data_IF_582405454563
#
_entry.id   IF_582405454563
#
_cell.length_a   1.000
_cell.length_b   1.000
_cell.length_c   1.000
_cell.angle_alpha   90.00
_cell.angle_beta   90.00
_cell.angle_gamma   90.00
#
_symmetry.space_group_name_H-M   'P 1'
#
loop_
_entity.id
_entity.type
_entity.pdbx_description
1 polymer ?
#
# COMPACT_ATOMS: atom_id res chain seq x y z
N UNK A 1 40.77 -29.72 -68.74
CA UNK A 1 40.32 -30.91 -68.22
C UNK A 1 39.31 -30.21 -67.17
N UNK A 2 38.41 -31.11 -67.44
CA UNK A 2 36.66 -30.65 -66.44
C UNK A 2 36.65 -30.83 -64.87
N UNK A 3 35.71 -30.83 -64.71
CA UNK A 3 35.72 -30.38 -63.00
C UNK A 3 35.53 -29.60 -62.22
N UNK A 4 34.13 -28.94 -61.90
CA UNK A 4 33.08 -29.02 -61.53
C UNK A 4 32.73 -28.49 -60.32
N UNK A 5 30.90 -28.22 -60.51
CA UNK A 5 30.59 -27.24 -59.98
C UNK A 5 30.21 -28.06 -57.97
N UNK A 6 30.75 -26.84 -57.14
CA UNK A 6 29.88 -27.47 -55.68
C UNK A 6 29.24 -26.05 -54.99
N UNK A 7 27.86 -25.95 -55.59
CA UNK A 7 27.22 -25.15 -54.60
C UNK A 7 27.28 -25.73 -53.43
N UNK A 8 27.58 -25.05 -52.04
CA UNK A 8 27.17 -25.21 -50.34
C UNK A 8 26.07 -24.03 -50.08
N UNK A 9 25.02 -23.88 -49.44
CA UNK A 9 24.28 -22.87 -49.00
C UNK A 9 24.82 -23.20 -47.62
N UNK A 10 25.27 -22.25 -46.54
CA UNK A 10 25.22 -22.44 -45.53
C UNK A 10 25.06 -21.27 -44.81
N UNK A 11 23.30 -21.27 -44.21
CA UNK A 11 22.94 -19.82 -43.74
C UNK A 11 23.97 -20.04 -41.75
N UNK A 12 24.26 -19.01 -41.83
CA UNK A 12 24.93 -18.48 -40.40
C UNK A 12 24.52 -17.56 -39.89
N UNK A 13 23.50 -17.74 -39.37
CA UNK A 13 23.09 -16.46 -38.64
C UNK A 13 24.05 -15.34 -37.51
N UNK A 14 23.73 -14.36 -37.75
CA UNK A 14 24.70 -13.01 -37.37
C UNK A 14 23.40 -12.25 -36.59
N UNK A 15 22.49 -12.45 -36.16
CA UNK A 15 21.50 -11.18 -35.76
C UNK A 15 22.34 -10.33 -34.84
N UNK A 16 22.82 -9.33 -34.67
CA UNK A 16 23.74 -8.43 -33.78
C UNK A 16 22.92 -7.08 -34.00
N UNK A 17 22.52 -7.21 -32.42
CA UNK A 17 21.89 -6.05 -31.60
C UNK A 17 20.77 -5.70 -31.72
N UNK A 18 20.02 -6.98 -30.81
CA UNK A 18 18.60 -6.05 -30.25
C UNK A 18 19.50 -5.61 -28.80
N UNK A 19 19.58 -4.41 -28.55
CA UNK A 19 19.90 -3.65 -27.37
C UNK A 19 18.87 -4.07 -25.94
N UNK A 20 19.16 -5.09 -25.17
CA UNK A 20 18.39 -5.97 -24.21
C UNK A 20 18.43 -4.48 -23.05
N UNK A 21 17.02 -3.49 -23.45
CA UNK A 21 16.53 -2.65 -22.56
C UNK A 21 15.85 -3.28 -21.19
N UNK A 22 17.09 -3.53 -20.78
CA UNK A 22 16.74 -3.93 -18.87
C UNK A 22 15.46 -3.04 -18.53
N UNK A 23 14.94 -4.35 -18.38
CA UNK A 23 13.37 -3.37 -17.49
C UNK A 23 14.00 -3.66 -16.49
N UNK A 24 14.40 -1.82 -16.18
CA UNK A 24 14.47 -2.00 -14.33
C UNK A 24 13.01 -1.41 -14.35
N UNK A 25 12.12 -2.51 -13.46
CA UNK A 25 11.25 -2.06 -13.21
C UNK A 25 11.75 -1.57 -11.67
N UNK A 26 10.97 -0.17 -12.22
CA UNK A 26 10.82 0.90 -10.97
C UNK A 26 9.15 0.45 -10.27
N UNK A 27 9.26 -0.54 -9.17
CA UNK A 27 8.64 -0.85 -8.60
C UNK A 27 7.47 0.49 -8.06
N UNK A 28 6.40 0.64 -8.73
CA UNK A 28 5.46 1.81 -8.06
C UNK A 28 5.24 1.30 -6.87
N UNK A 29 4.91 2.20 -6.17
CA UNK A 29 4.66 2.08 -4.62
C UNK A 29 3.68 1.49 -4.67
N UNK A 30 3.23 0.47 -3.82
CA UNK A 30 1.85 -0.16 -3.05
C UNK A 30 1.54 0.76 -1.79
N UNK A 31 0.57 0.75 -1.84
CA UNK A 31 -0.02 1.27 0.20
C UNK A 31 1.28 0.92 1.40
N UNK A 32 1.40 2.41 1.52
CA UNK A 32 3.21 2.20 2.51
C UNK A 32 2.55 1.88 3.91
N UNK A 33 2.52 1.34 4.58
CA UNK A 33 1.77 1.25 6.08
C UNK A 33 2.43 2.47 6.69
N UNK A 34 1.92 3.18 7.63
CA UNK A 34 1.98 4.16 8.74
C UNK A 34 2.24 4.03 9.66
N UNK A 35 3.04 4.42 10.36
CA UNK A 35 2.63 3.66 11.92
C UNK A 35 1.74 5.51 12.36
N UNK A 36 0.61 5.19 13.45
CA UNK A 36 -0.27 6.12 13.81
C UNK A 36 0.49 7.12 14.38
N UNK A 37 1.47 7.20 14.87
CA UNK A 37 2.42 8.49 15.13
C UNK A 37 2.93 9.64 14.62
N UNK A 38 3.48 8.85 13.22
CA UNK A 38 3.75 9.64 12.04
C UNK A 38 2.17 10.40 11.33
N UNK A 39 1.11 9.88 11.31
CA UNK A 39 0.08 10.53 10.43
C UNK A 39 -0.19 12.16 11.10
N UNK A 40 -0.76 12.69 9.95
CA UNK A 40 -0.95 14.20 10.01
C UNK A 40 -1.93 14.55 11.52
N UNK A 41 -1.28 15.27 12.52
CA UNK A 41 -2.05 15.81 13.64
C UNK A 41 -3.50 15.86 13.11
N UNK A 42 -3.98 16.42 12.42
CA UNK A 42 -5.12 16.47 11.51
C UNK A 42 -6.00 15.51 12.03
N UNK A 43 -5.62 14.11 11.52
CA UNK A 43 -6.28 12.78 11.46
C UNK A 43 -6.08 12.58 12.56
N UNK A 44 -5.40 12.50 13.71
CA UNK A 44 -5.36 12.06 15.03
C UNK A 44 -6.43 12.76 15.50
N UNK A 45 -6.91 14.28 15.30
CA UNK A 45 -7.60 15.16 16.45
C UNK A 45 -9.23 14.71 15.51
N UNK A 46 -9.32 14.41 14.20
CA UNK A 46 -10.73 13.92 13.79
C UNK A 46 -10.80 12.62 14.40
N UNK A 47 -9.97 11.74 14.11
CA UNK A 47 -10.38 10.50 14.86
C UNK A 47 -10.78 10.67 16.69
N UNK A 48 -9.96 11.28 16.99
CA UNK A 48 -10.48 11.68 18.64
C UNK A 48 -11.87 12.51 19.28
N UNK A 49 -12.22 12.96 17.98
CA UNK A 49 -13.34 14.20 17.81
C UNK A 49 -14.47 13.24 17.66
N UNK A 50 -14.87 13.03 16.22
CA UNK A 50 -15.92 12.54 15.54
C UNK A 50 -16.16 10.75 16.26
N UNK A 51 -15.08 10.51 16.72
CA UNK A 51 -15.02 8.42 16.95
C UNK A 51 -14.22 8.72 18.43
N UNK A 52 -14.64 8.94 19.58
CA UNK A 52 -14.22 9.02 20.93
C UNK A 52 -14.08 7.75 21.69
N UNK A 53 -15.08 7.34 21.28
CA UNK A 53 -15.20 5.51 21.35
C UNK A 53 -14.28 4.64 20.60
N UNK A 54 -13.71 4.92 19.55
CA UNK A 54 -12.89 3.90 18.90
C UNK A 54 -11.44 4.59 18.89
N UNK A 55 -10.43 3.39 18.46
CA UNK A 55 -9.13 3.72 18.14
C UNK A 55 -8.43 3.42 16.76
N UNK A 56 -7.36 3.69 16.44
CA UNK A 56 -6.91 2.91 14.93
C UNK A 56 -6.41 2.14 15.11
N UNK A 57 -6.41 1.10 14.65
CA UNK A 57 -5.89 -0.26 14.02
C UNK A 57 -4.40 -0.05 13.40
N UNK A 58 -4.98 0.53 12.30
CA UNK A 58 -4.30 0.36 10.95
C UNK A 58 -3.96 1.77 10.29
N UNK A 59 -3.15 2.00 9.65
CA UNK A 59 -2.85 3.34 8.95
C UNK A 59 -1.81 3.13 8.37
N UNK A 60 -2.41 3.43 6.89
CA UNK A 60 -1.31 3.64 5.60
C UNK A 60 -1.58 4.70 4.52
N UNK A 61 -0.38 4.84 3.91
CA UNK A 61 -0.17 5.84 2.91
C UNK A 61 -0.66 5.48 1.50
N UNK A 62 -1.67 5.94 0.88
CA UNK A 62 -1.89 5.56 -0.68
C UNK A 62 -0.78 6.23 -1.90
N UNK A 63 -0.25 4.99 -2.60
CA UNK A 63 -0.14 6.00 -3.96
C UNK A 63 0.20 7.17 -4.08
N UNK A 64 -1.13 8.11 -4.35
CA UNK A 64 -1.81 9.22 -4.38
C UNK A 64 -1.23 10.04 -3.06
N UNK A 65 -0.72 9.87 -2.20
CA UNK A 65 -0.21 10.57 -0.99
C UNK A 65 -1.35 10.52 0.27
N UNK A 66 -2.53 10.02 -0.31
CA UNK A 66 -3.98 10.28 0.86
C UNK A 66 -3.32 9.20 2.07
N UNK A 67 -4.04 9.28 3.07
CA UNK A 67 -4.17 8.14 4.39
C UNK A 67 -5.30 7.61 4.02
N UNK A 68 -5.51 6.55 4.64
CA UNK A 68 -6.46 5.49 5.08
C UNK A 68 -5.86 5.06 6.72
N UNK A 69 -6.95 5.00 7.00
CA UNK A 69 -6.71 4.66 8.66
C UNK A 69 -8.32 3.72 8.77
N UNK A 70 -8.03 2.38 9.55
CA UNK A 70 -9.06 1.47 10.04
C UNK A 70 -9.22 1.57 11.49
N UNK A 71 -10.44 1.97 11.58
CA UNK A 71 -10.40 1.98 13.51
C UNK A 71 -10.88 0.58 13.92
N UNK A 72 -11.06 0.72 15.36
CA UNK A 72 -11.32 -0.06 16.04
C UNK A 72 -12.38 -1.31 15.62
N UNK A 73 -13.33 -0.96 14.89
CA UNK A 73 -14.48 -1.75 14.30
C UNK A 73 -14.91 -1.77 13.15
N UNK A 74 -13.57 -1.92 12.56
CA UNK A 74 -13.75 -2.27 11.03
C UNK A 74 -14.14 -0.98 10.26
N UNK A 75 -13.79 0.46 10.51
CA UNK A 75 -14.67 1.46 9.90
C UNK A 75 -12.97 1.89 8.99
N UNK A 76 -13.08 1.94 7.93
CA UNK A 76 -11.90 2.52 7.13
C UNK A 76 -12.33 4.23 6.74
N UNK A 77 -11.33 5.15 6.93
CA UNK A 77 -11.32 6.30 6.99
C UNK A 77 -10.50 6.97 5.44
N UNK A 78 -10.99 8.06 5.14
CA UNK A 78 -9.73 8.48 3.98
C UNK A 78 -9.92 9.65 4.19
N UNK A 79 -8.35 9.98 4.27
CA UNK A 79 -8.11 11.70 4.34
C UNK A 79 -7.31 11.75 2.95
N UNK A 80 -7.02 13.35 2.58
CA UNK A 80 -6.23 13.84 2.00
C UNK A 80 -4.45 13.91 2.36
N UNK A 81 -4.03 14.14 1.40
CA UNK A 81 -2.30 14.43 1.98
C UNK A 81 -2.31 15.61 2.85
N UNK A 82 -3.01 16.27 3.23
CA UNK A 82 -3.07 17.32 4.35
C UNK A 82 -3.92 17.42 5.82
N UNK A 83 -4.01 16.06 5.76
CA UNK A 83 -5.24 15.26 6.89
C UNK A 83 -6.82 15.51 6.71
N UNK A 84 -7.22 16.62 5.55
CA UNK A 84 -8.61 16.88 5.39
C UNK A 84 -9.75 15.55 4.98
N UNK A 85 -10.38 15.36 6.04
CA UNK A 85 -11.55 13.84 5.65
C UNK A 85 -12.07 14.11 4.29
N UNK A 86 -12.11 13.01 4.11
CA UNK A 86 -12.48 12.92 1.99
C UNK A 86 -13.84 11.78 2.06
N UNK A 87 -13.98 10.59 2.93
CA UNK A 87 -14.69 9.60 3.30
C UNK A 87 -14.32 8.99 3.70
N UNK A 88 -15.43 7.38 4.06
CA UNK A 88 -15.37 6.63 4.58
C UNK A 88 -15.26 5.51 3.19
N UNK A 89 -13.92 4.71 3.42
CA UNK A 89 -14.52 3.84 2.35
C UNK A 89 -15.03 2.21 2.95
N UNK A 90 -16.33 2.26 1.64
CA UNK A 90 -17.12 1.65 1.64
C UNK A 90 -16.76 0.21 0.72
N UNK A 91 -16.24 -1.09 0.38
CA UNK A 91 -15.83 -1.89 0.09
C UNK A 91 -17.08 -2.88 0.06
N UNK A 92 -18.38 -2.43 0.36
CA UNK A 92 -19.69 -3.12 0.00
C UNK A 92 -20.05 -2.94 -1.21
N UNK A 93 -19.79 -1.58 -1.56
CA UNK A 93 -19.69 -1.84 -3.46
C UNK A 93 -18.72 -2.05 -4.10
N UNK A 94 -19.03 -2.63 -5.37
CA UNK A 94 -18.22 -2.74 -6.75
C UNK A 94 -17.78 -1.83 -7.45
N UNK A 95 -16.94 -1.26 -7.14
CA UNK A 95 -16.34 0.15 -6.94
C UNK A 95 -16.53 0.84 -5.71
N UNK A 96 -16.15 0.86 -5.01
CA UNK A 96 -16.61 1.87 -3.58
C UNK A 96 -15.68 3.19 -4.32
N UNK A 97 -16.30 4.21 -3.56
CA UNK A 97 -15.93 5.36 -3.39
C UNK A 97 -14.51 5.84 -3.54
N UNK A 98 -13.47 5.22 -2.78
CA UNK A 98 -11.77 4.99 -2.95
C UNK A 98 -11.54 3.67 -3.10
N UNK A 99 -12.21 3.13 -4.50
CA UNK A 99 -11.42 1.84 -4.44
C UNK A 99 -11.84 1.99 -6.12
N UNK A 100 -10.26 1.02 -7.07
CA UNK A 100 -10.05 1.30 -7.81
C UNK A 100 -11.12 1.26 -9.24
N UNK A 101 -10.71 2.04 -10.26
CA UNK A 101 -11.99 2.25 -11.71
C UNK A 101 -11.79 1.28 -12.39
N UNK A 102 -12.68 -0.12 -12.67
CA UNK A 102 -12.78 -0.75 -13.78
C UNK A 102 -12.60 -0.05 -14.75
N UNK A 103 -11.44 -0.30 -15.99
CA UNK A 103 -11.61 0.17 -17.22
C UNK A 103 -11.95 -0.77 -18.46
N UNK A 104 -13.11 -0.91 -18.56
CA UNK A 104 -13.00 -1.73 -19.95
C UNK A 104 -12.39 -1.34 -21.18
N UNK A 105 -11.38 -2.46 -21.47
CA UNK A 105 -10.34 -2.09 -22.60
C UNK A 105 -11.01 -1.26 -23.77
N UNK A 106 -12.17 -0.59 -24.42
CA UNK A 106 -12.22 0.26 -25.26
C UNK A 106 -12.11 1.15 -24.54
N UNK A 107 -11.85 1.91 -23.28
CA UNK A 107 -11.77 3.18 -22.51
C UNK A 107 -10.28 3.59 -22.29
N UNK A 108 -9.14 2.42 -22.63
CA UNK A 108 -8.08 2.80 -22.15
C UNK A 108 -7.39 3.25 -23.56
N UNK A 109 -6.70 4.01 -22.90
CA UNK A 109 -5.88 5.10 -24.05
C UNK A 109 -4.78 4.17 -25.16
N UNK A 110 -5.08 4.78 -26.27
CA UNK A 110 -4.61 4.42 -27.20
C UNK A 110 -3.06 4.13 -27.40
N UNK A 111 -2.13 5.25 -26.85
CA UNK A 111 -0.89 5.11 -26.29
C UNK A 111 -0.73 3.53 -25.54
N UNK A 112 -1.53 3.35 -24.71
CA UNK A 112 -0.93 2.07 -23.59
C UNK A 112 -1.45 0.83 -25.32
N UNK A 113 -2.72 0.50 -25.43
CA UNK A 113 -2.81 -0.60 -26.96
C UNK A 113 -1.61 -0.42 -27.36
N UNK A 114 -1.43 0.49 -28.02
CA UNK A 114 -0.28 0.39 -28.93
C UNK A 114 0.68 -0.11 -28.11
N UNK A 115 1.49 0.30 -27.06
CA UNK A 115 2.59 -0.40 -26.22
C UNK A 115 2.24 -1.95 -26.25
N UNK A 116 1.38 -2.34 -26.38
CA UNK A 116 0.86 -3.61 -25.23
C UNK A 116 1.18 -4.41 -26.67
N UNK A 117 0.41 -4.14 -27.96
CA UNK A 117 0.75 -4.61 -28.93
C UNK A 117 2.21 -4.61 -29.72
N UNK A 118 3.22 -3.51 -29.61
CA UNK A 118 4.20 -3.31 -29.94
C UNK A 118 5.42 -4.74 -29.03
N UNK A 119 5.12 -4.62 -27.72
CA UNK A 119 5.89 -5.06 -26.30
C UNK A 119 5.81 -6.55 -26.21
N UNK A 120 4.12 -6.90 -26.32
CA UNK A 120 3.52 -8.10 -25.84
C UNK A 120 2.90 -8.64 -26.95
N UNK A 121 3.58 -8.98 -27.82
CA UNK A 121 2.41 -9.35 -29.08
C UNK A 121 1.56 -10.63 -29.10
N UNK A 122 0.49 -10.95 -29.28
CA UNK A 122 -0.25 -11.96 -29.41
C UNK A 122 -0.79 -11.87 -27.49
N UNK A 123 -0.27 -11.35 -26.67
CA UNK A 123 -0.93 -11.10 -25.51
C UNK A 123 -2.10 -10.22 -25.52
N UNK A 124 -3.27 -10.95 -24.80
CA UNK A 124 -4.78 -9.95 -23.76
C UNK A 124 -4.05 -9.26 -23.26
N UNK A 125 -5.63 -8.18 -22.81
CA UNK A 125 -5.27 -7.96 -21.71
C UNK A 125 -6.12 -8.56 -21.31
N UNK A 126 -6.70 -8.74 -20.01
CA UNK A 126 -7.51 -9.32 -19.01
C UNK A 126 -8.07 -8.63 -18.30
N UNK A 127 -7.46 -7.76 -17.73
CA UNK A 127 -7.75 -7.03 -17.16
C UNK A 127 -7.66 -5.25 -16.98
N UNK A 128 -7.93 -4.53 -16.74
CA UNK A 128 -7.62 -2.63 -16.63
C UNK A 128 -8.58 -2.09 -15.65
N UNK A 129 -7.32 -1.14 -14.62
CA UNK A 129 -7.93 -0.38 -14.00
C UNK A 129 -7.25 1.25 -13.71
N UNK A 130 -8.12 2.16 -13.34
CA UNK A 130 -7.36 3.23 -13.03
C UNK A 130 -7.51 3.42 -11.55
N UNK A 131 -6.07 3.80 -11.15
CA UNK A 131 -5.53 3.98 -9.72
C UNK A 131 -6.36 5.54 -9.12
N UNK A 132 -5.75 5.84 -8.21
CA UNK A 132 -6.37 6.80 -7.55
C UNK A 132 -5.48 8.00 -8.17
N UNK A 133 -4.67 7.65 -8.13
CA UNK A 133 -3.43 8.82 -8.91
C UNK A 133 -3.64 9.06 -10.46
N UNK A 134 -4.49 8.23 -11.19
CA UNK A 134 -4.55 8.02 -12.77
C UNK A 134 -3.58 7.93 -13.25
N UNK A 135 -2.97 6.84 -12.35
CA UNK A 135 -2.35 5.49 -13.67
C UNK A 135 -3.34 4.57 -13.73
N UNK A 136 -2.77 3.87 -14.87
CA UNK A 136 -3.43 2.42 -15.48
C UNK A 136 -2.63 1.48 -15.07
N UNK A 137 -2.97 0.85 -14.46
CA UNK A 137 -3.00 -1.09 -14.20
C UNK A 137 -3.49 -1.34 -15.44
N UNK A 138 -2.83 -2.24 -15.79
CA UNK A 138 -3.26 -3.23 -17.34
C UNK A 138 -2.58 -4.96 -16.99
N UNK A 139 -3.42 -5.86 -16.38
CA UNK A 139 -3.12 -7.10 -16.32
C UNK A 139 -3.68 -7.80 -18.00
N UNK A 140 -1.88 -8.70 -18.39
CA UNK A 140 -2.28 -9.19 -19.04
C UNK A 140 -2.93 -10.63 -19.30
N UNK A 141 -3.21 -11.52 -19.99
CA UNK A 141 -3.60 -13.03 -19.87
C UNK A 141 -2.43 -13.96 -19.24
N UNK A 142 -1.58 -13.62 -19.12
CA UNK A 142 -0.51 -14.03 -18.63
C UNK A 142 0.07 -13.77 -17.09
N UNK A 143 -1.14 -12.76 -16.52
CA UNK A 143 -0.60 -12.55 -15.52
C UNK A 143 0.58 -11.31 -14.99
N UNK A 144 0.86 -10.80 -16.26
CA UNK A 144 1.89 -9.97 -16.30
C UNK A 144 0.97 -8.47 -15.99
N UNK A 145 1.34 -7.82 -14.97
CA UNK A 145 0.68 -6.62 -14.27
C UNK A 145 1.87 -5.14 -15.42
N UNK A 146 1.34 -4.79 -15.77
CA UNK A 146 2.02 -3.34 -16.53
C UNK A 146 1.04 -2.20 -15.83
N UNK A 147 1.88 -1.17 -15.52
CA UNK A 147 1.69 -0.10 -15.09
C UNK A 147 1.81 1.62 -15.89
N UNK A 148 1.09 2.31 -16.35
CA UNK A 148 1.12 3.73 -17.07
C UNK A 148 0.92 4.86 -16.09
N UNK A 149 1.46 5.76 -16.44
CA UNK A 149 0.97 7.45 -16.12
C UNK A 149 -0.35 7.58 -17.02
N UNK A 150 -1.14 8.76 -15.94
CA UNK A 150 -2.33 9.26 -16.67
C UNK A 150 -2.10 10.03 -18.44
N UNK A 151 -1.11 9.66 -19.28
CA UNK A 151 -0.53 9.63 -20.22
C UNK A 151 -0.64 8.55 -21.22
N UNK A 152 -0.79 7.20 -20.85
CA UNK A 152 -0.28 6.31 -21.39
C UNK A 152 0.91 5.80 -21.49
N UNK A 153 2.00 6.07 -20.71
CA UNK A 153 3.46 6.36 -20.93
C UNK A 153 3.79 5.31 -20.07
N UNK A 154 4.09 3.86 -20.37
CA UNK A 154 4.76 2.96 -19.67
C UNK A 154 5.97 3.53 -18.42
N UNK A 155 5.52 2.93 -17.05
CA UNK A 155 6.05 3.17 -15.99
C UNK A 155 7.02 2.03 -16.02
N UNK A 156 6.07 0.60 -15.78
CA UNK A 156 6.89 -0.12 -15.53
C UNK A 156 5.81 -1.29 -14.88
N UNK A 157 6.31 -2.80 -14.89
CA UNK A 157 5.66 -3.88 -14.54
C UNK A 157 5.32 -4.10 -13.36
N UNK A 158 4.07 -4.13 -12.65
CA UNK A 158 3.55 -3.73 -11.56
C UNK A 158 4.16 -5.44 -11.11
N UNK A 159 4.30 -5.81 -9.81
CA UNK A 159 4.29 -7.61 -9.26
C UNK A 159 2.88 -7.34 -8.59
N UNK A 160 2.21 -8.90 -8.84
CA UNK A 160 0.47 -9.51 -8.58
C UNK A 160 1.18 -8.97 -6.58
N UNK A 161 0.41 -8.50 -6.27
CA UNK A 161 -0.04 -8.67 -4.62
C UNK A 161 -0.78 -9.83 -4.10
N UNK A 162 -1.15 -10.80 -5.32
CA UNK A 162 -1.98 -11.85 -5.09
C UNK A 162 -1.10 -13.11 -5.32
N UNK A 163 -0.47 -13.26 -4.26
CA UNK A 163 -0.29 -14.93 -3.52
C UNK A 163 -0.75 -15.08 -2.40
N UNK A 164 -2.11 -14.59 -2.59
CA UNK A 164 -3.39 -14.90 -1.64
C UNK A 164 -2.32 -16.48 -1.35
N UNK A 165 -2.20 -16.75 -0.38
CA UNK A 165 -2.60 -18.10 0.21
C UNK A 165 -3.87 -18.44 0.04
N UNK A 166 -4.36 -19.71 0.27
CA UNK A 166 -5.91 -19.91 0.47
C UNK A 166 -6.20 -19.76 1.93
N UNK A 167 -5.60 -19.31 2.81
CA UNK A 167 -6.06 -18.69 4.12
C UNK A 167 -6.48 -17.34 4.24
N UNK A 168 -6.48 -16.46 3.43
CA UNK A 168 -6.67 -14.96 3.37
C UNK A 168 -5.96 -14.18 4.47
N UNK A 169 -4.83 -14.88 4.69
CA UNK A 169 -3.59 -14.06 5.63
C UNK A 169 -2.96 -12.81 3.97
N UNK A 170 -2.88 -11.80 4.43
CA UNK A 170 -2.35 -10.92 3.42
C UNK A 170 -1.21 -10.70 3.93
N UNK A 171 0.15 -11.63 2.84
CA UNK A 171 1.16 -11.70 3.42
C UNK A 171 2.39 -10.53 3.30
N UNK A 172 1.68 -9.29 4.02
CA UNK A 172 2.44 -8.23 4.50
C UNK A 172 3.60 -8.32 5.35
N UNK A 173 4.04 -9.82 5.47
CA UNK A 173 5.72 -10.05 5.96
C UNK A 173 6.80 -9.75 4.96
N UNK A 174 6.87 -8.41 4.89
CA UNK A 174 8.23 -7.81 4.34
C UNK A 174 9.14 -8.54 4.93
N UNK A 175 9.92 -9.47 3.93
CA UNK A 175 11.04 -10.14 4.33
C UNK A 175 12.68 -9.05 4.64
N UNK A 176 11.83 -8.25 5.76
CA UNK A 176 12.26 -6.83 6.11
C UNK A 176 11.89 -6.46 7.54
N UNK A 177 11.10 -7.02 7.97
CA UNK A 177 10.93 -7.21 9.83
C UNK A 177 10.03 -5.54 9.83
N UNK A 178 8.87 -5.52 9.68
CA UNK A 178 7.88 -4.10 10.58
C UNK A 178 7.94 -5.04 11.88
N UNK A 179 8.41 -3.71 12.13
CA UNK A 179 8.62 -3.75 14.22
C UNK A 179 7.34 -2.80 14.41
N UNK A 180 6.07 -3.32 14.06
CA UNK A 180 5.22 -2.47 14.66
C UNK A 180 4.33 -3.62 15.93
N UNK A 181 3.68 -3.06 16.92
CA UNK A 181 3.05 -3.85 17.73
C UNK A 181 1.49 -4.73 17.17
N UNK A 182 1.47 -5.65 17.70
CA UNK A 182 -0.18 -5.82 17.89
C UNK A 182 -0.94 -4.94 18.53
N UNK A 183 -2.10 -4.28 17.54
CA UNK A 183 -2.92 -3.03 18.23
C UNK A 183 -3.74 -3.63 19.28
N UNK A 184 -3.91 -3.55 20.44
CA UNK A 184 -5.07 -3.48 21.01
C UNK A 184 -5.96 -2.49 22.02
N UNK A 185 -7.26 -3.27 22.41
CA UNK A 185 -7.69 -2.29 22.86
C UNK A 185 -7.34 -1.11 24.23
N UNK A 186 -7.68 0.17 24.54
CA UNK A 186 -6.89 0.57 25.28
C UNK A 186 -7.56 -0.31 26.77
N UNK A 187 -8.71 -0.73 26.74
CA UNK A 187 -9.42 -1.31 27.84
C UNK A 187 -8.02 -2.30 28.73
N UNK A 188 -7.81 -3.04 27.54
CA UNK A 188 -6.81 -3.89 28.00
C UNK A 188 -5.41 -3.92 28.42
N UNK A 189 -5.14 -2.01 28.78
CA UNK A 189 -3.90 -1.81 28.92
C UNK A 189 -3.56 -1.93 30.69
N UNK A 190 -2.53 -2.67 31.60
CA UNK A 190 -2.87 -2.42 32.50
C UNK A 190 -3.03 -0.97 33.54
N UNK A 191 -3.70 -1.26 34.71
CA UNK A 191 -4.55 -0.41 34.93
C UNK A 191 -3.50 0.46 35.45
N UNK A 192 -2.53 0.61 36.07
CA UNK A 192 -1.04 1.53 36.32
C UNK A 192 -0.48 2.49 34.93
N UNK A 193 -1.09 2.15 33.90
CA UNK A 193 -0.73 2.77 32.26
C UNK A 193 -1.67 3.85 32.27
N UNK A 194 -2.77 2.98 32.87
CA UNK A 194 -4.09 4.26 31.77
C UNK A 194 -4.07 5.21 33.04
N UNK A 195 -3.95 4.42 34.42
CA UNK A 195 -3.76 5.85 35.66
C UNK A 195 -2.94 6.60 35.29
N UNK A 196 -1.71 6.42 34.85
CA UNK A 196 -0.33 7.44 34.98
C UNK A 196 -0.76 8.43 33.40
N UNK A 197 -1.92 8.15 32.66
CA UNK A 197 -1.75 9.03 31.15
C UNK A 197 -2.93 9.72 31.52
N UNK A 198 -4.00 9.25 32.36
CA UNK A 198 -4.70 10.16 32.82
C UNK A 198 -4.32 11.64 33.98
N UNK A 199 -3.76 10.90 34.59
CA UNK A 199 -2.64 11.55 35.75
C UNK A 199 -1.75 12.92 34.96
N UNK A 200 -0.83 12.19 34.44
CA UNK A 200 0.05 13.11 32.97
C UNK A 200 -0.45 13.90 32.18
N UNK A 201 -1.48 13.44 31.60
CA UNK A 201 -2.18 13.93 30.01
C UNK A 201 -3.73 13.94 30.12
N UNK A 202 -4.07 14.69 30.93
CA UNK A 202 -5.52 14.25 31.19
C UNK A 202 -6.47 14.78 29.84
N UNK A 203 -5.75 15.77 29.17
CA UNK A 203 -6.49 16.32 27.64
C UNK A 203 -6.26 15.94 26.63
N UNK A 204 -5.70 14.31 26.63
CA UNK A 204 -5.13 13.95 25.22
C UNK A 204 -6.10 12.21 25.41
N UNK A 205 -7.09 12.49 24.92
CA UNK A 205 -7.31 10.85 24.57
C UNK A 205 -6.59 10.11 23.70
N UNK A 206 -6.45 8.64 24.52
CA UNK A 206 -5.64 8.07 23.60
C UNK A 206 -6.75 7.56 21.99
N UNK A 207 -5.72 7.41 21.15
CA UNK A 207 -5.94 7.31 19.80
C UNK A 207 -5.50 6.25 19.35
N UNK A 208 -4.25 5.65 19.79
CA UNK A 208 -3.69 4.08 19.78
C UNK A 208 -3.32 3.36 20.54
N UNK A 209 -3.41 2.38 20.53
CA UNK A 209 -2.57 1.42 21.90
C UNK A 209 -1.80 0.31 21.14
N UNK A 210 -0.48 -0.42 21.13
CA UNK A 210 0.01 -1.42 20.67
C UNK A 210 0.91 -2.33 22.10
N UNK A 211 0.90 -3.45 21.59
CA UNK A 211 1.49 -4.54 22.43
C UNK A 211 2.95 -4.63 21.21
N UNK A 212 4.20 -4.21 21.79
CA UNK A 212 5.67 -4.05 21.37
C UNK A 212 6.05 -5.67 21.18
N UNK A 213 7.11 -5.51 20.13
CA UNK A 213 7.70 -6.97 20.74
C UNK A 213 8.41 -7.01 21.79
N UNK A 214 8.47 -8.05 22.30
CA UNK A 214 8.87 -8.82 24.18
C UNK A 214 7.78 -8.03 25.15
N UNK A 215 6.46 -7.90 24.56
CA UNK A 215 5.43 -7.46 25.33
C UNK A 215 5.27 -5.94 26.06
N UNK A 216 6.07 -4.91 25.72
CA UNK A 216 5.99 -3.55 26.19
C UNK A 216 4.62 -3.04 26.03
N UNK A 217 4.30 -1.94 25.83
CA UNK A 217 3.11 -0.91 25.71
C UNK A 217 3.88 0.37 25.32
N UNK A 218 3.20 0.51 23.89
CA UNK A 218 3.12 1.66 23.21
C UNK A 218 1.20 2.08 23.12
N UNK A 219 1.63 3.46 23.55
CA UNK A 219 0.29 4.10 23.56
C UNK A 219 0.67 5.72 23.19
N UNK A 220 -0.33 6.32 21.59
CA UNK A 220 -0.67 7.08 21.12
C UNK A 220 -1.75 8.40 21.57
N UNK A 221 -1.39 9.15 21.80
CA UNK A 221 -2.19 10.11 21.97
C UNK A 221 -2.77 10.89 21.02
N UNK A 222 -3.72 11.63 21.09
CA UNK A 222 -4.36 12.51 20.08
C UNK A 222 -3.40 13.68 19.66
N UNK A 223 -2.47 14.53 19.89
CA UNK A 223 -1.52 15.16 19.32
C UNK A 223 0.02 13.94 18.74
N UNK A 224 -0.20 13.04 18.55
CA UNK A 224 1.07 12.46 17.94
C UNK A 224 2.35 12.24 19.39
N UNK A 225 1.76 12.37 20.49
CA UNK A 225 2.88 11.88 21.22
C UNK A 225 2.82 10.44 21.91
N UNK A 226 3.81 9.98 22.10
CA UNK A 226 3.87 7.77 21.89
C UNK A 226 4.19 7.94 23.30
N UNK A 227 3.91 6.99 23.93
CA UNK A 227 4.24 6.93 25.76
C UNK A 227 4.56 5.28 25.89
N UNK A 228 5.43 5.20 26.42
CA UNK A 228 6.25 3.53 26.43
C UNK A 228 6.07 3.56 27.73
N UNK A 229 5.48 2.03 27.70
CA UNK A 229 5.84 1.17 29.01
C UNK A 229 6.41 -0.01 29.40
N UNK A 230 7.18 -0.76 30.16
CA UNK A 230 7.67 -1.55 30.59
C UNK A 230 5.88 -3.10 30.61
N UNK A 231 6.92 -3.99 30.26
CA UNK A 231 5.47 -5.16 30.42
C UNK A 231 4.93 -5.38 31.94
N UNK A 232 5.51 -4.68 33.05
CA UNK A 232 4.86 -4.69 33.73
C UNK A 232 4.07 -3.13 33.99
N UNK A 233 3.38 -2.37 32.82
CA UNK A 233 3.05 -1.04 33.16
C UNK A 233 3.83 0.11 33.96
N UNK A 234 5.36 -0.01 34.04
CA UNK A 234 5.75 1.24 34.68
C UNK A 234 6.57 1.51 33.45
N UNK A 235 6.54 2.78 33.04
CA UNK A 235 6.61 4.23 32.50
C UNK A 235 8.02 4.29 32.08
N UNK A 236 8.79 4.03 30.48
CA UNK A 236 9.54 3.99 30.70
C UNK A 236 10.27 4.99 29.23
N UNK A 237 9.21 5.66 28.89
CA UNK A 237 9.98 6.87 27.69
C UNK A 237 8.76 7.70 26.89
N UNK A 238 8.98 8.77 26.43
CA UNK A 238 7.84 9.37 25.71
C UNK A 238 8.68 9.90 24.63
N UNK A 239 8.51 10.08 23.60
CA UNK A 239 8.84 10.12 21.89
C UNK A 239 7.88 11.56 21.37
N UNK A 240 8.58 12.71 20.99
CA UNK A 240 7.46 13.53 20.46
C UNK A 240 8.52 13.86 19.24
N UNK A 241 7.52 13.46 17.87
CA UNK A 241 8.43 13.54 16.43
C UNK A 241 8.45 15.53 15.81
#
# INVERSE_FOLDING_TARGET
MTLGTLTVVSCSKNSEDVENDSLVGIGLKADAKVRVGDLPVEILDFVASEFPELTINESEEEDNGNFKVELSNDIELVFDANGDFLGIDDDSQENGDFDDSEIIKEDLLQAILDYIELKYPEMGIDEAEMEHNNQYEVKLNDDTVLIFNSNGDFQGVGVEENDQDDNGDYDWEEEGGNDDGDAIDPADLPEMVMAYLEETYPNLPIVHAEIEDEGAFEVTMSNGLEVYFDTEGNFLSVDED
#
